data_IF_659575818147
#
_entry.id   IF_659575818147
#
_cell.length_a   1.000
_cell.length_b   1.000
_cell.length_c   1.000
_cell.angle_alpha   90.00
_cell.angle_beta   90.00
_cell.angle_gamma   90.00
#
_symmetry.space_group_name_H-M   'P 1'
#
loop_
_entity.id
_entity.type
_entity.pdbx_description
1 polymer ?
#
# COMPACT_ATOMS: atom_id res chain seq x y z
N UNK A 1 33.40 13.33 46.51
CA UNK A 1 32.34 11.82 45.47
C UNK A 1 30.98 12.54 45.22
N UNK A 2 30.06 13.71 45.60
CA UNK A 2 29.10 13.83 45.29
C UNK A 2 29.22 14.49 43.65
N UNK A 3 30.42 15.06 43.56
CA UNK A 3 30.51 16.09 42.18
C UNK A 3 30.57 15.16 40.99
N UNK A 4 31.32 14.01 41.20
CA UNK A 4 31.08 13.28 40.41
C UNK A 4 30.20 12.21 39.96
N UNK A 5 29.44 12.02 40.54
CA UNK A 5 27.88 12.00 40.67
C UNK A 5 27.22 12.16 39.92
N UNK A 6 26.71 13.93 40.60
CA UNK A 6 26.26 14.86 39.16
C UNK A 6 26.96 15.17 37.87
N UNK A 7 28.48 14.49 37.59
CA UNK A 7 28.55 14.91 36.64
C UNK A 7 28.32 13.91 35.49
N UNK A 8 28.28 12.68 36.02
CA UNK A 8 27.97 11.63 35.16
C UNK A 8 26.26 11.66 35.30
N UNK A 9 25.36 11.98 35.97
CA UNK A 9 23.99 12.43 36.07
C UNK A 9 23.56 13.61 34.67
N UNK A 10 24.56 14.28 34.58
CA UNK A 10 24.11 15.55 33.54
C UNK A 10 24.68 15.16 32.45
N UNK A 11 25.81 14.34 31.96
CA UNK A 11 26.17 13.72 30.61
C UNK A 11 25.46 12.52 30.19
N UNK A 12 24.88 12.20 31.35
CA UNK A 12 23.38 11.08 30.97
C UNK A 12 22.34 11.48 30.47
N UNK A 13 21.69 12.53 31.44
CA UNK A 13 20.45 13.47 30.82
C UNK A 13 20.65 14.33 29.17
N UNK A 14 21.58 15.06 29.30
CA UNK A 14 22.45 15.67 27.91
C UNK A 14 22.41 14.55 27.02
N UNK A 15 22.88 13.26 27.41
CA UNK A 15 22.55 12.11 26.22
C UNK A 15 21.25 11.80 25.79
N UNK A 16 20.48 11.26 27.12
CA UNK A 16 19.10 11.16 26.69
C UNK A 16 18.40 12.31 25.93
N UNK A 17 18.57 13.28 26.53
CA UNK A 17 17.91 14.54 25.43
C UNK A 17 18.19 14.78 24.29
N UNK A 18 19.09 14.05 23.91
CA UNK A 18 19.31 13.85 22.61
C UNK A 18 19.22 12.63 21.75
N UNK A 19 19.45 11.52 22.53
CA UNK A 19 18.69 10.79 21.96
C UNK A 19 17.08 10.43 21.85
N UNK A 20 16.20 11.35 22.53
CA UNK A 20 14.81 11.52 21.95
C UNK A 20 14.62 12.93 20.93
N UNK A 21 14.96 13.92 20.87
CA UNK A 21 15.67 14.76 20.08
C UNK A 21 15.43 14.08 18.80
N UNK A 22 16.84 13.25 18.65
CA UNK A 22 16.69 12.13 17.53
C UNK A 22 15.59 11.53 17.03
N UNK A 23 15.43 10.71 17.96
CA UNK A 23 14.12 10.08 18.31
C UNK A 23 12.79 10.45 17.06
N UNK A 24 12.46 11.84 18.00
CA UNK A 24 11.75 12.69 17.23
C UNK A 24 11.42 13.18 15.72
N UNK A 25 12.78 13.88 15.34
CA UNK A 25 13.17 14.19 14.06
C UNK A 25 13.03 12.47 12.73
N UNK A 26 13.67 11.40 13.83
CA UNK A 26 13.29 10.42 12.56
C UNK A 26 11.46 10.21 12.74
N UNK A 27 10.84 9.83 13.34
CA UNK A 27 9.56 9.59 13.86
C UNK A 27 8.60 10.90 12.69
N UNK A 28 9.42 12.17 12.56
CA UNK A 28 8.69 13.45 11.89
C UNK A 28 9.05 12.75 10.63
N UNK A 29 10.62 12.66 9.81
CA UNK A 29 11.01 12.07 8.56
C UNK A 29 9.85 10.94 7.80
N UNK A 30 10.00 9.81 8.65
CA UNK A 30 8.92 8.79 8.40
C UNK A 30 7.72 8.97 7.97
N UNK A 31 7.23 9.92 8.98
CA UNK A 31 5.66 10.36 8.84
C UNK A 31 5.63 11.21 7.12
N UNK A 32 6.62 11.79 7.02
CA UNK A 32 6.28 12.72 6.20
C UNK A 32 6.27 12.20 4.72
N UNK A 33 7.57 10.85 4.68
CA UNK A 33 7.69 10.04 3.53
C UNK A 33 6.49 9.28 3.54
N UNK A 34 5.86 8.53 4.79
CA UNK A 34 4.71 8.20 4.46
C UNK A 34 3.28 8.86 3.65
N UNK A 35 3.35 10.44 4.15
CA UNK A 35 2.41 11.36 3.55
C UNK A 35 3.02 11.38 1.98
N UNK A 36 4.21 11.68 1.48
CA UNK A 36 4.56 11.37 0.06
C UNK A 36 3.85 10.23 -0.78
N UNK A 37 4.30 9.25 0.01
CA UNK A 37 3.70 8.00 -0.98
C UNK A 37 2.56 7.82 -0.56
N UNK A 38 2.18 8.08 0.04
CA UNK A 38 0.21 8.09 0.06
C UNK A 38 -0.42 9.04 -0.75
N UNK A 39 0.16 9.93 -1.43
CA UNK A 39 -0.12 11.11 -2.10
C UNK A 39 0.50 11.15 -3.53
N UNK A 40 1.66 10.26 -3.64
CA UNK A 40 1.57 9.35 -5.09
C UNK A 40 0.85 8.10 -5.57
N UNK A 41 0.29 7.59 -4.40
CA UNK A 41 -0.45 6.69 -4.73
C UNK A 41 -2.10 7.37 -5.11
N UNK A 42 -2.47 7.56 -4.10
CA UNK A 42 -4.00 8.61 -4.33
C UNK A 42 -3.91 9.19 -5.84
N UNK A 43 -2.45 10.09 -6.42
CA UNK A 43 -3.04 10.76 -7.47
C UNK A 43 -2.86 9.94 -8.87
N UNK A 44 -2.18 8.74 -9.06
CA UNK A 44 -2.33 7.28 -9.68
C UNK A 44 -3.71 6.88 -9.95
N UNK A 45 -4.56 6.38 -8.75
CA UNK A 45 -5.70 6.23 -8.50
C UNK A 45 -6.49 7.19 -9.44
N UNK A 46 -6.48 8.49 -8.83
CA UNK A 46 -7.19 9.71 -9.45
C UNK A 46 -6.71 9.75 -11.07
N UNK A 47 -5.47 9.52 -11.84
CA UNK A 47 -5.48 9.59 -12.83
C UNK A 47 -5.80 8.28 -13.62
N UNK A 48 -5.78 7.27 -13.05
CA UNK A 48 -7.11 6.19 -13.92
C UNK A 48 -8.05 6.33 -13.79
N UNK A 49 -8.46 6.48 -12.55
CA UNK A 49 -10.38 6.88 -12.57
C UNK A 49 -10.65 8.08 -13.81
N UNK A 50 -9.54 8.97 -13.94
CA UNK A 50 -9.96 9.88 -14.60
C UNK A 50 -10.01 9.50 -16.08
N UNK A 51 -8.98 8.78 -16.45
CA UNK A 51 -8.65 7.79 -17.59
C UNK A 51 -9.61 7.26 -17.82
N UNK A 52 -10.40 6.32 -17.59
CA UNK A 52 -11.50 5.53 -17.34
C UNK A 52 -12.27 6.38 -17.64
N UNK A 53 -12.73 7.20 -17.24
CA UNK A 53 -13.85 8.00 -17.41
C UNK A 53 -14.15 8.36 -19.31
N UNK A 54 -12.83 9.35 -19.16
CA UNK A 54 -12.55 9.73 -20.23
C UNK A 54 -12.97 8.23 -21.74
N UNK A 55 -11.94 7.48 -21.31
CA UNK A 55 -12.31 5.99 -22.42
C UNK A 55 -13.80 5.92 -22.43
N UNK A 56 -14.51 5.45 -21.62
CA UNK A 56 -16.05 5.08 -21.85
C UNK A 56 -16.75 6.54 -22.24
N UNK A 57 -16.12 7.27 -22.67
CA UNK A 57 -16.87 8.66 -23.32
C UNK A 57 -16.62 8.23 -24.74
N UNK A 58 -15.35 8.40 -25.15
CA UNK A 58 -14.93 8.15 -26.56
C UNK A 58 -15.19 6.96 -26.94
N UNK A 59 -15.62 5.65 -26.37
CA UNK A 59 -15.58 4.67 -26.97
C UNK A 59 -17.29 4.59 -27.20
N UNK A 60 -18.38 4.99 -26.20
CA UNK A 60 -19.59 5.47 -26.92
C UNK A 60 -19.47 6.61 -27.62
N UNK A 61 -18.61 7.48 -28.22
CA UNK A 61 -18.91 8.21 -29.24
C UNK A 61 -18.30 7.61 -30.58
N UNK A 62 -17.65 7.26 -30.31
CA UNK A 62 -16.93 6.38 -31.53
C UNK A 62 -17.66 5.20 -31.72
N UNK A 63 -18.37 4.25 -31.05
CA UNK A 63 -18.65 3.40 -31.64
C UNK A 63 -17.90 2.29 -32.61
N UNK A 64 -18.34 2.27 -34.19
CA UNK A 64 -17.03 1.03 -34.50
C UNK A 64 -15.58 1.57 -34.68
N UNK A 65 -15.58 3.28 -34.94
CA UNK A 65 -14.42 3.89 -34.90
C UNK A 65 -13.44 3.88 -33.28
N UNK A 66 -13.99 3.05 -32.17
CA UNK A 66 -13.21 3.05 -31.15
C UNK A 66 -11.72 2.59 -31.27
N UNK A 67 -10.41 3.56 -30.81
CA UNK A 67 -9.18 2.90 -30.97
C UNK A 67 -9.12 1.89 -30.36
N UNK A 68 -7.95 0.70 -30.88
CA UNK A 68 -7.58 0.14 -30.43
C UNK A 68 -6.70 0.11 -29.43
N UNK A 69 -6.64 -0.10 -28.00
CA UNK A 69 -6.15 0.57 -26.82
C UNK A 69 -4.90 -0.63 -26.77
N UNK A 70 -5.46 -2.05 -26.98
CA UNK A 70 -4.18 -3.45 -26.75
C UNK A 70 -3.45 -3.21 -27.94
N UNK A 71 -2.92 -2.82 -28.89
CA UNK A 71 -2.21 -2.66 -29.76
C UNK A 71 -1.51 -1.45 -29.61
N UNK A 72 0.36 -1.98 -30.18
CA UNK A 72 1.03 -0.94 -30.62
C UNK A 72 2.44 -1.12 -29.05
N UNK A 73 3.18 0.10 -28.71
CA UNK A 73 3.98 0.15 -27.07
C UNK A 73 3.25 -0.06 -26.54
N UNK A 74 2.04 1.05 -25.91
CA UNK A 74 1.38 0.74 -25.42
C UNK A 74 0.33 0.00 -24.47
N UNK A 75 0.50 -1.13 -25.34
CA UNK A 75 -0.72 -2.15 -25.39
C UNK A 75 -0.03 -3.58 -24.41
N UNK A 76 1.36 -3.41 -23.90
CA UNK A 76 1.34 -4.50 -23.01
C UNK A 76 1.25 -3.64 -21.43
N UNK A 77 1.16 -2.53 -21.68
CA UNK A 77 0.84 -1.86 -19.97
C UNK A 77 -0.91 -1.09 -20.40
N UNK A 78 -1.56 -1.76 -20.73
CA UNK A 78 -2.75 -1.71 -20.55
C UNK A 78 -3.58 -2.18 -19.98
N UNK A 79 -4.55 -1.34 -19.10
CA UNK A 79 -4.71 -2.72 -18.02
C UNK A 79 -4.15 -3.02 -16.97
N UNK A 80 -2.76 -2.63 -16.89
CA UNK A 80 -1.83 -3.33 -15.77
C UNK A 80 -1.90 -2.24 -14.69
N UNK A 81 -1.67 -2.78 -13.27
CA UNK A 81 -0.89 -1.54 -12.27
C UNK A 81 0.43 -1.62 -12.39
N UNK A 82 0.40 -0.30 -11.91
CA UNK A 82 2.08 -0.17 -11.50
C UNK A 82 2.36 -0.88 -10.09
N UNK A 83 3.99 -0.91 -10.38
CA UNK A 83 4.14 -1.76 -8.93
C UNK A 83 4.02 -1.15 -7.57
N UNK A 84 4.09 0.34 -7.75
CA UNK A 84 3.36 1.26 -7.06
C UNK A 84 2.22 0.95 -6.12
N UNK A 85 0.88 1.02 -7.30
CA UNK A 85 -0.38 0.32 -6.98
C UNK A 85 -0.20 -0.83 -6.45
N UNK A 86 0.67 -1.71 -6.69
CA UNK A 86 0.49 -2.75 -6.30
C UNK A 86 0.33 -3.00 -4.73
N UNK A 87 2.00 -2.64 -4.36
CA UNK A 87 2.18 -2.72 -2.97
C UNK A 87 1.48 -1.21 -2.26
N UNK A 88 0.89 -1.35 -1.28
CA UNK A 88 0.67 -0.03 -0.84
C UNK A 88 1.68 0.24 0.08
N UNK A 89 1.54 1.73 0.83
CA UNK A 89 2.64 2.29 1.71
C UNK A 89 2.60 1.46 3.14
N UNK A 90 3.58 1.06 3.54
CA UNK A 90 3.30 0.87 5.37
C UNK A 90 3.24 1.86 6.05
N UNK A 91 1.85 1.04 7.02
CA UNK A 91 0.92 2.16 7.43
C UNK A 91 2.00 2.64 9.37
N UNK A 92 1.86 3.77 9.00
CA UNK A 92 3.19 4.30 10.27
C UNK A 92 2.88 3.57 12.07
N UNK A 93 3.20 3.17 12.50
CA UNK A 93 3.90 2.12 13.53
C UNK A 93 2.24 2.68 14.75
N UNK A 94 2.49 3.65 14.95
CA UNK A 94 1.04 4.29 15.58
C UNK A 94 0.26 4.05 15.25
N UNK A 95 -0.05 4.02 14.15
CA UNK A 95 -1.87 3.89 13.20
C UNK A 95 -2.24 2.45 14.01
N UNK A 96 -0.92 1.70 13.28
CA UNK A 96 -1.22 0.02 13.26
C UNK A 96 -1.67 -0.61 14.21
N UNK A 97 -2.35 -1.37 13.89
CA UNK A 97 -3.19 -2.16 14.53
C UNK A 97 -2.50 -3.33 15.57
N UNK A 98 -2.24 -3.00 16.78
CA UNK A 98 -1.61 -4.54 17.39
C UNK A 98 -1.76 -5.57 17.71
N UNK A 99 -3.11 -6.01 17.55
CA UNK A 99 -3.55 -7.30 17.31
C UNK A 99 -3.84 -7.23 15.81
N UNK A 100 -3.50 -8.40 15.37
CA UNK A 100 -4.15 -9.00 13.78
C UNK A 100 -4.66 -10.72 14.12
N UNK A 101 -6.28 -10.25 14.31
CA UNK A 101 -6.52 -11.95 14.21
C UNK A 101 -6.73 -12.47 12.97
N UNK A 102 -6.16 -12.40 11.70
CA UNK A 102 -6.13 -13.30 10.86
C UNK A 102 -4.69 -13.70 10.80
N UNK A 103 -4.97 -15.30 10.35
CA UNK A 103 -3.78 -16.10 10.57
C UNK A 103 -3.80 -16.41 8.79
N UNK A 104 -2.29 -17.90 8.66
CA UNK A 104 -2.43 -18.11 7.58
C UNK A 104 -2.98 -19.31 7.31
N UNK A 105 -4.07 -19.88 6.34
CA UNK A 105 -5.34 -20.64 6.19
C UNK A 105 -6.50 -20.29 6.64
N UNK A 106 -7.02 -19.45 7.09
CA UNK A 106 -7.99 -18.87 7.72
C UNK A 106 -8.81 -18.49 6.25
N UNK A 107 -10.09 -19.28 6.25
CA UNK A 107 -10.95 -19.05 4.97
C UNK A 107 -11.96 -17.79 5.40
N UNK A 108 -11.58 -16.93 4.23
CA UNK A 108 -11.85 -15.12 4.55
C UNK A 108 -12.96 -15.26 3.24
N UNK A 109 -13.68 -13.97 3.61
CA UNK A 109 -14.52 -13.52 2.66
C UNK A 109 -14.22 -12.01 1.61
N UNK A 110 -14.36 -12.06 0.86
CA UNK A 110 -14.11 -10.30 0.24
C UNK A 110 -15.51 -9.71 0.17
N UNK A 111 -15.44 -8.33 0.94
CA UNK A 111 -16.26 -8.06 0.90
C UNK A 111 -16.47 -6.41 0.01
N UNK A 112 -15.64 -6.20 -0.64
CA UNK A 112 -15.39 -5.14 -1.30
C UNK A 112 -14.46 -5.49 -2.26
N UNK A 113 -14.54 -4.47 -3.82
CA UNK A 113 -13.63 -5.04 -4.53
C UNK A 113 -14.60 -5.70 -5.66
N UNK A 114 -13.81 -5.62 -6.84
CA UNK A 114 -14.35 -6.95 -8.27
C UNK A 114 -14.43 -8.42 -7.58
N UNK A 115 -13.64 -8.90 -6.54
CA UNK A 115 -14.12 -10.01 -6.06
C UNK A 115 -14.62 -10.42 -4.72
N UNK A 116 -15.89 -9.33 -4.69
CA UNK A 116 -16.82 -9.86 -3.86
C UNK A 116 -17.42 -10.64 -3.99
N UNK A 117 -17.64 -11.23 -2.62
CA UNK A 117 -18.28 -12.21 -2.02
C UNK A 117 -17.86 -13.95 -2.69
N UNK A 118 -16.33 -13.92 -3.19
CA UNK A 118 -15.56 -15.00 -3.36
C UNK A 118 -14.90 -15.11 -1.88
N UNK A 119 -14.62 -16.79 -1.39
CA UNK A 119 -14.10 -17.38 -0.50
C UNK A 119 -13.35 -17.92 -1.13
N UNK A 120 -11.98 -17.54 -0.10
CA UNK A 120 -10.50 -18.92 -0.34
C UNK A 120 -9.96 -18.34 0.86
N UNK A 121 -8.52 -19.31 0.89
CA UNK A 121 -7.81 -19.29 2.04
C UNK A 121 -6.69 -18.12 1.92
N UNK A 122 -5.92 -17.75 3.02
CA UNK A 122 -5.28 -16.67 3.35
C UNK A 122 -4.17 -17.31 3.21
N UNK A 123 -3.07 -16.88 2.19
CA UNK A 123 -1.71 -17.40 1.82
C UNK A 123 -0.89 -16.53 2.17
N UNK A 124 -0.75 -14.91 2.75
CA UNK A 124 0.12 -14.44 3.34
C UNK A 124 -0.13 -13.14 4.04
N UNK A 125 -0.15 -13.11 5.32
CA UNK A 125 -0.75 -11.76 6.08
C UNK A 125 0.72 -10.75 5.81
N UNK A 126 0.51 -9.48 5.27
CA UNK A 126 1.33 -8.41 5.94
C UNK A 126 1.24 -7.88 6.67
N UNK A 127 1.70 -7.76 7.96
CA UNK A 127 0.99 -7.04 9.01
C UNK A 127 1.45 -5.26 9.24
N UNK A 128 3.05 -5.02 7.88
CA UNK A 128 3.24 -4.00 8.09
C UNK A 128 2.42 -3.20 7.24
N UNK A 129 1.81 -3.44 6.58
CA UNK A 129 0.22 -3.03 5.59
C UNK A 129 -1.01 -2.74 5.64
N UNK A 130 -0.92 -3.76 6.82
CA UNK A 130 -2.30 -4.57 7.34
C UNK A 130 -3.12 -4.96 5.93
N UNK A 131 -2.26 -5.74 5.17
CA UNK A 131 -2.51 -6.33 3.94
C UNK A 131 -2.62 -7.77 4.24
N UNK A 132 -3.76 -8.45 3.42
CA UNK A 132 -3.20 -9.73 2.88
C UNK A 132 -3.60 -10.64 1.77
N UNK A 133 -2.87 -11.72 1.40
CA UNK A 133 -3.20 -12.47 0.17
C UNK A 133 -3.80 -13.52 0.41
N UNK A 134 -4.90 -13.24 -0.59
CA UNK A 134 -6.08 -14.58 -0.54
C UNK A 134 -5.57 -15.30 -1.66
N UNK A 135 -5.59 -16.78 -1.78
CA UNK A 135 -5.26 -17.40 -2.76
C UNK A 135 -6.40 -17.56 -3.94
N UNK A 136 -5.54 -17.03 -5.15
CA UNK A 136 -6.08 -17.05 -6.73
C UNK A 136 -7.68 -16.24 -6.83
N UNK A 137 -7.29 -14.83 -5.84
CA UNK A 137 -8.53 -14.28 -6.10
C UNK A 137 -7.74 -12.58 -5.87
N UNK A 138 -6.90 -12.45 -5.55
CA UNK A 138 -6.47 -10.75 -5.65
C UNK A 138 -5.13 -10.69 -6.70
N UNK A 139 -5.62 -11.40 -7.69
CA UNK A 139 -4.76 -11.61 -9.12
C UNK A 139 -4.58 -10.84 -9.94
N UNK A 140 -3.71 -9.53 -9.62
CA UNK A 140 -3.79 -8.54 -11.16
C UNK A 140 -2.28 -9.16 -12.11
N UNK A 141 -2.55 -8.61 -13.53
CA UNK A 141 -2.03 -8.42 -14.26
C UNK A 141 -0.73 -7.37 -14.24
N UNK A 142 0.91 -8.01 -14.11
CA UNK A 142 2.08 -6.96 -14.11
C UNK A 142 2.12 -7.65 -15.45
N UNK A 143 3.02 -6.60 -16.30
CA UNK A 143 3.42 -6.80 -17.35
C UNK A 143 2.84 -7.96 -18.37
N UNK A 144 1.72 -7.84 -19.00
CA UNK A 144 1.43 -8.51 -20.32
C UNK A 144 1.16 -10.27 -20.14
N UNK A 145 1.78 -10.50 -19.17
CA UNK A 145 1.48 -12.35 -19.15
C UNK A 145 1.91 -13.04 -17.52
N UNK A 146 1.90 -11.41 -16.34
CA UNK A 146 2.21 -12.75 -14.81
C UNK A 146 1.53 -12.11 -13.87
N UNK A 147 0.21 -12.87 -13.47
CA UNK A 147 -0.16 -12.91 -12.64
C UNK A 147 0.66 -12.33 -11.04
N UNK A 148 0.49 -11.61 -10.44
CA UNK A 148 0.78 -11.55 -9.20
C UNK A 148 -0.30 -11.07 -8.00
N UNK A 149 -0.51 -11.18 -6.94
CA UNK A 149 -1.18 -11.31 -5.84
C UNK A 149 -0.85 -9.44 -5.14
N UNK A 150 -1.83 -8.68 -5.61
CA UNK A 150 -2.01 -8.15 -4.52
C UNK A 150 -2.47 -7.71 -3.21
N UNK A 151 -2.47 -6.67 -2.52
CA UNK A 151 -2.96 -7.03 -0.90
C UNK A 151 -3.98 -6.34 -0.98
N UNK A 152 -4.67 -6.78 -0.38
CA UNK A 152 -6.52 -6.46 0.34
C UNK A 152 -6.19 -6.22 1.67
N UNK A 153 -6.47 -4.90 1.72
CA UNK A 153 -6.97 -4.64 3.57
C UNK A 153 -7.73 -5.43 4.29
N UNK A 154 -7.19 -6.37 5.20
CA UNK A 154 -7.82 -7.21 6.59
C UNK A 154 -9.08 -5.97 7.46
N UNK A 155 -10.04 -6.28 6.96
CA UNK A 155 -10.75 -5.60 7.73
C UNK A 155 -11.73 -6.42 8.69
N UNK A 156 -11.57 -6.54 9.87
CA UNK A 156 -11.91 -6.95 11.53
C UNK A 156 -13.39 -5.77 11.81
#
# INVERSE_FOLDING_TARGET
MQKVIRRTALARNQAQRKAVRAVKDAEREEFKDHLRQRFALNRIELDNIRAERQRRREDWLRGPLAPQRDAGFEGQSFGALSPQAMNPPPIPKHLRRKYINIAVGDRVCIMKGRDKGKINEVVRVDTSNETVNVRDLNMVCFCGYTHYPHGIFASD
#
